data_IF_777833095912
#
_entry.id   IF_777833095912
#
_cell.length_a   1.000
_cell.length_b   1.000
_cell.length_c   1.000
_cell.angle_alpha   90.00
_cell.angle_beta   90.00
_cell.angle_gamma   90.00
#
_symmetry.space_group_name_H-M   'P 1'
#
loop_
_entity.id
_entity.type
_entity.pdbx_description
1 polymer ?
#
# COMPACT_ATOMS: atom_id res chain seq x y z
N UNK A 1 45.59 38.16 32.38
CA UNK A 1 44.24 38.06 31.75
C UNK A 1 44.23 38.20 30.24
N UNK A 2 43.51 37.31 29.06
CA UNK A 2 42.69 36.77 29.67
C UNK A 2 41.82 36.64 27.90
N UNK A 3 42.40 35.12 27.91
CA UNK A 3 41.45 34.76 26.31
C UNK A 3 40.28 34.98 26.23
N UNK A 4 40.03 34.85 24.57
CA UNK A 4 38.56 34.58 24.59
C UNK A 4 38.51 34.49 22.81
N UNK A 5 37.90 33.41 22.69
CA UNK A 5 37.82 32.79 21.34
C UNK A 5 36.72 32.97 20.07
N UNK A 6 37.37 33.02 18.90
CA UNK A 6 36.49 33.38 18.18
C UNK A 6 35.04 32.34 17.87
N UNK A 7 33.83 33.03 17.38
CA UNK A 7 32.98 32.33 17.54
C UNK A 7 31.96 32.72 15.68
N UNK A 8 31.99 31.71 14.82
CA UNK A 8 31.25 32.34 13.50
C UNK A 8 29.58 32.24 14.19
N UNK A 9 28.89 33.23 13.28
CA UNK A 9 27.44 32.96 13.27
C UNK A 9 27.10 31.50 12.39
N UNK A 10 27.18 30.40 12.84
CA UNK A 10 26.68 29.41 12.06
C UNK A 10 25.04 29.89 12.20
N UNK A 11 24.55 30.36 11.03
CA UNK A 11 23.15 30.27 10.39
C UNK A 11 22.18 29.00 11.08
N UNK A 12 21.74 29.08 12.01
CA UNK A 12 21.17 27.78 12.59
C UNK A 12 19.88 27.97 11.61
N UNK A 13 19.54 27.15 11.14
CA UNK A 13 18.31 26.60 10.23
C UNK A 13 17.09 26.28 11.29
N UNK A 14 16.13 27.02 11.65
CA UNK A 14 14.90 26.19 12.11
C UNK A 14 14.66 25.14 12.17
N UNK A 15 14.03 24.01 12.65
CA UNK A 15 13.69 23.31 11.88
C UNK A 15 12.02 23.34 11.38
N UNK A 16 11.41 24.49 11.19
CA UNK A 16 10.62 25.00 10.91
C UNK A 16 10.85 25.13 9.02
N UNK A 17 12.45 25.75 8.88
CA UNK A 17 12.50 26.15 7.69
C UNK A 17 13.53 25.26 7.06
N UNK A 18 13.82 23.73 7.57
CA UNK A 18 13.68 22.21 6.54
C UNK A 18 12.63 22.69 5.39
N UNK A 19 11.50 22.87 6.30
CA UNK A 19 10.48 22.26 5.48
C UNK A 19 9.92 22.71 3.94
N UNK A 20 10.49 24.21 3.81
CA UNK A 20 10.59 24.68 2.87
C UNK A 20 11.71 24.50 1.67
N UNK A 21 12.79 24.62 2.25
CA UNK A 21 13.87 23.96 1.83
C UNK A 21 13.75 22.72 1.23
N UNK A 22 13.27 21.77 1.69
CA UNK A 22 12.93 20.60 0.95
C UNK A 22 11.78 20.01 0.17
N UNK A 23 11.32 21.63 0.27
CA UNK A 23 9.88 21.47 -0.60
C UNK A 23 10.40 22.05 -2.08
N UNK A 24 11.09 22.90 -1.56
CA UNK A 24 12.12 23.57 -3.43
C UNK A 24 13.13 23.19 -3.67
N UNK A 25 13.85 22.47 -2.75
CA UNK A 25 14.94 21.55 -3.95
C UNK A 25 14.13 20.24 -3.78
N UNK A 26 13.23 19.60 -3.74
CA UNK A 26 12.60 17.97 -4.36
C UNK A 26 13.01 18.20 -5.99
N UNK A 27 13.62 17.21 -6.38
CA UNK A 27 13.78 16.85 -8.11
C UNK A 27 12.83 16.13 -8.62
N UNK A 28 11.37 16.31 -7.75
CA UNK A 28 10.37 15.39 -8.28
C UNK A 28 8.86 16.80 -8.46
N UNK A 29 9.14 17.72 -8.22
CA UNK A 29 8.30 18.97 -8.89
C UNK A 29 8.03 19.15 -10.36
N UNK A 30 8.46 18.11 -11.80
CA UNK A 30 8.07 18.07 -13.12
C UNK A 30 7.91 16.71 -13.46
N UNK A 31 6.92 15.78 -12.92
CA UNK A 31 5.66 15.02 -13.88
C UNK A 31 4.03 15.04 -13.49
N UNK A 32 3.85 16.14 -13.82
CA UNK A 32 2.09 15.75 -14.16
C UNK A 32 1.99 15.05 -15.35
N UNK A 33 1.67 13.54 -14.48
CA UNK A 33 1.45 12.73 -15.55
C UNK A 33 0.40 11.88 -14.54
N UNK A 34 -0.15 11.03 -15.00
CA UNK A 34 -1.12 10.50 -14.67
C UNK A 34 -0.37 9.45 -13.87
N UNK A 35 -0.39 8.66 -12.47
CA UNK A 35 0.44 7.80 -12.06
C UNK A 35 0.29 6.69 -12.37
N UNK A 36 2.02 5.67 -12.46
CA UNK A 36 2.09 4.93 -12.87
C UNK A 36 1.34 3.86 -13.01
N UNK A 37 0.82 2.65 -13.78
CA UNK A 37 0.29 1.75 -13.66
C UNK A 37 1.69 0.48 -13.33
N UNK A 38 0.85 0.45 -12.37
CA UNK A 38 1.80 -1.27 -11.53
C UNK A 38 1.42 -2.58 -12.37
N UNK A 39 0.34 -2.56 -12.77
CA UNK A 39 0.03 -4.06 -13.54
C UNK A 39 0.11 -3.77 -15.13
N UNK A 40 0.64 -4.70 -15.81
CA UNK A 40 0.42 -4.79 -17.24
C UNK A 40 -1.50 -4.71 -17.73
N UNK A 41 -1.57 -4.78 -18.88
CA UNK A 41 -2.97 -4.68 -18.89
C UNK A 41 -3.26 -6.81 -19.12
N UNK A 42 -2.18 -7.24 -19.56
CA UNK A 42 -2.10 -8.66 -19.52
C UNK A 42 -2.79 -9.69 -18.37
N UNK A 43 -1.66 -8.64 -17.16
CA UNK A 43 -1.97 -9.11 -15.92
C UNK A 43 -3.60 -9.07 -15.25
N UNK A 44 -3.74 -7.46 -15.73
CA UNK A 44 -5.34 -6.83 -15.33
C UNK A 44 -6.17 -7.78 -15.44
N UNK A 45 -6.26 -8.18 -16.68
CA UNK A 45 -7.06 -8.72 -17.51
C UNK A 45 -7.28 -10.33 -16.99
N UNK A 46 -6.40 -10.52 -16.36
CA UNK A 46 -6.47 -12.18 -15.78
C UNK A 46 -6.62 -12.27 -14.62
N UNK A 47 -6.50 -11.26 -13.93
CA UNK A 47 -6.61 -10.58 -12.18
C UNK A 47 -7.97 -10.59 -12.10
N UNK A 48 -9.05 -9.74 -12.99
CA UNK A 48 -10.36 -9.44 -13.23
C UNK A 48 -11.04 -11.43 -13.76
N UNK A 49 -10.63 -11.89 -14.68
CA UNK A 49 -11.06 -13.31 -14.72
C UNK A 49 -10.95 -14.04 -13.69
N UNK A 50 -10.29 -13.70 -12.85
CA UNK A 50 -10.01 -14.33 -11.24
C UNK A 50 -10.79 -14.10 -10.23
N UNK A 51 -11.59 -12.64 -10.24
CA UNK A 51 -12.75 -12.07 -9.49
C UNK A 51 -12.06 -10.99 -8.99
N UNK A 52 -10.90 -10.77 -8.74
CA UNK A 52 -10.35 -9.31 -8.50
C UNK A 52 -11.02 -8.94 -9.10
N UNK A 53 -11.47 -7.30 -8.16
CA UNK A 53 -11.66 -6.17 -8.35
C UNK A 53 -10.22 -5.56 -8.29
N UNK A 54 -9.68 -4.46 -9.12
CA UNK A 54 -8.40 -4.24 -8.62
C UNK A 54 -9.00 -2.37 -8.39
N UNK A 55 -8.48 -2.02 -7.70
CA UNK A 55 -8.51 -0.86 -6.90
C UNK A 55 -7.34 0.50 -7.12
N UNK A 56 -7.52 1.38 -7.87
CA UNK A 56 -6.16 2.27 -8.22
C UNK A 56 -5.24 1.41 -9.41
N UNK A 57 -4.36 1.69 -9.06
CA UNK A 57 -2.81 0.96 -9.94
C UNK A 57 -2.25 0.38 -8.79
N UNK A 58 -2.62 -0.43 -7.77
CA UNK A 58 -2.00 -1.06 -7.40
C UNK A 58 -2.34 -2.22 -5.83
N UNK A 59 -3.64 -1.82 -5.20
CA UNK A 59 -4.55 -2.73 -4.63
C UNK A 59 -5.40 -3.45 -5.80
N UNK A 60 -5.73 -4.45 -4.66
CA UNK A 60 -7.14 -5.81 -5.08
C UNK A 60 -7.61 -6.03 -3.93
N UNK A 61 -9.29 -6.15 -4.09
CA UNK A 61 -10.38 -6.69 -3.50
C UNK A 61 -10.58 -8.10 -4.25
N UNK A 62 -11.11 -9.33 -3.15
CA UNK A 62 -11.38 -10.19 -3.83
C UNK A 62 -12.49 -10.64 -3.05
N UNK A 63 -13.71 -11.64 -3.27
CA UNK A 63 -15.03 -11.99 -2.86
C UNK A 63 -13.90 -12.86 -1.90
N UNK A 64 -14.15 -13.17 -0.30
CA UNK A 64 -13.42 -14.74 -0.12
C UNK A 64 -14.67 -15.84 -0.43
N UNK A 65 -13.84 -16.84 -0.75
CA UNK A 65 -15.03 -18.09 -1.12
C UNK A 65 -15.93 -18.28 -0.03
N UNK A 66 -15.20 -17.91 1.46
CA UNK A 66 -16.03 -18.37 2.35
C UNK A 66 -17.43 -17.36 2.95
N UNK A 67 -16.68 -15.85 2.69
CA UNK A 67 -18.00 -14.89 2.91
C UNK A 67 -19.35 -15.48 1.84
N UNK A 68 -19.00 -15.89 0.37
CA UNK A 68 -20.08 -15.94 -0.37
C UNK A 68 -20.73 -17.57 0.30
N UNK A 69 -20.02 -18.37 1.00
CA UNK A 69 -20.78 -19.42 0.90
C UNK A 69 -21.61 -18.92 2.82
N UNK A 70 -21.21 -18.23 3.19
CA UNK A 70 -22.23 -17.80 4.57
C UNK A 70 -23.01 -17.16 4.38
N UNK A 71 -22.83 -16.23 2.84
CA UNK A 71 -24.03 -15.70 2.84
C UNK A 71 -25.44 -16.41 2.06
N UNK A 72 -24.89 -17.82 1.63
CA UNK A 72 -25.62 -18.86 0.86
C UNK A 72 -26.26 -19.99 2.38
N UNK A 73 -26.07 -19.48 3.42
CA UNK A 73 -26.35 -20.14 4.32
C UNK A 73 -25.57 -21.37 4.88
N UNK A 74 -24.87 -21.33 3.98
CA UNK A 74 -23.58 -22.90 4.15
C UNK A 74 -22.60 -22.74 4.85
N UNK A 75 -22.85 -21.83 5.95
CA UNK A 75 -21.59 -21.78 6.73
C UNK A 75 -20.28 -20.65 6.75
N UNK A 76 -19.42 -20.84 7.68
CA UNK A 76 -18.18 -19.26 7.88
C UNK A 76 -16.75 -20.60 7.29
N UNK A 77 -15.81 -19.56 7.22
CA UNK A 77 -14.68 -20.53 7.11
C UNK A 77 -13.81 -20.79 8.67
N UNK A 78 -12.93 -21.19 8.89
CA UNK A 78 -12.06 -21.59 10.15
C UNK A 78 -12.31 -20.97 10.94
N UNK A 79 -12.16 -19.39 10.52
CA UNK A 79 -12.35 -17.69 11.31
C UNK A 79 -13.31 -17.99 12.11
N UNK A 80 -14.34 -18.13 11.58
CA UNK A 80 -15.73 -18.39 12.45
C UNK A 80 -15.87 -18.86 13.63
N UNK A 81 -15.49 -20.40 13.24
CA UNK A 81 -15.61 -21.15 14.45
C UNK A 81 -14.81 -20.94 15.39
N UNK A 82 -12.88 -20.76 15.09
CA UNK A 82 -11.97 -20.21 16.31
C UNK A 82 -12.49 -18.72 16.67
N UNK A 83 -12.85 -18.15 16.15
CA UNK A 83 -12.43 -16.59 16.57
C UNK A 83 -14.02 -16.11 17.05
N UNK A 84 -14.94 -16.28 16.45
CA UNK A 84 -16.33 -15.75 16.30
C UNK A 84 -16.06 -14.78 15.21
N UNK A 85 -15.27 -14.56 14.26
CA UNK A 85 -15.56 -13.71 13.03
C UNK A 85 -16.41 -13.69 11.98
N UNK A 86 -17.58 -13.23 11.57
CA UNK A 86 -18.58 -13.49 10.88
C UNK A 86 -17.87 -13.24 9.56
N UNK A 87 -17.63 -14.64 8.94
CA UNK A 87 -17.30 -14.61 7.82
C UNK A 87 -17.82 -13.35 6.44
N UNK A 88 -19.49 -13.63 6.24
CA UNK A 88 -19.89 -12.81 5.69
C UNK A 88 -19.39 -11.14 5.95
N UNK A 89 -19.02 -10.70 6.66
CA UNK A 89 -18.11 -9.21 7.08
C UNK A 89 -16.98 -8.89 6.70
N UNK A 90 -16.34 -9.92 6.36
CA UNK A 90 -15.10 -10.21 6.25
C UNK A 90 -14.80 -9.89 4.62
N UNK A 91 -13.53 -8.43 5.03
CA UNK A 91 -13.32 -7.94 3.42
C UNK A 91 -11.95 -8.50 2.93
N UNK A 92 -11.58 -9.20 2.11
CA UNK A 92 -10.35 -10.21 2.16
C UNK A 92 -9.65 -8.97 0.84
N UNK A 93 -8.67 -8.08 0.65
CA UNK A 93 -8.18 -6.96 0.19
C UNK A 93 -6.58 -7.37 0.58
N UNK A 94 -5.48 -6.65 -0.60
CA UNK A 94 -4.67 -6.25 -0.18
C UNK A 94 -4.06 -5.05 -1.20
N UNK A 95 -3.18 -4.08 0.11
CA UNK A 95 -3.11 -2.56 -0.80
C UNK A 95 -1.59 -3.15 -1.72
N UNK A 96 -1.39 -3.96 -1.95
CA UNK A 96 0.08 -4.12 -3.06
C UNK A 96 -0.07 -5.67 -3.66
N UNK A 97 0.00 -5.83 -4.95
CA UNK A 97 0.08 -6.91 -5.63
C UNK A 97 1.63 -7.47 -6.12
N UNK A 98 2.61 -6.35 -5.80
CA UNK A 98 4.08 -6.88 -5.56
C UNK A 98 3.80 -7.71 -4.74
N UNK A 99 5.24 -8.85 -4.95
CA UNK A 99 5.40 -9.41 -4.21
C UNK A 99 7.29 -9.82 -4.22
N UNK A 100 7.96 -9.72 -3.21
CA UNK A 100 9.30 -9.53 -3.13
C UNK A 100 9.83 -11.00 -3.43
N UNK A 101 9.63 -11.98 -3.13
CA UNK A 101 9.00 -13.18 -2.91
C UNK A 101 8.16 -14.44 -4.09
N UNK A 102 9.14 -15.18 -4.61
CA UNK A 102 8.64 -15.53 -5.85
C UNK A 102 8.83 -17.60 -5.25
N UNK A 103 7.57 -17.92 -4.42
CA UNK A 103 7.15 -18.91 -3.66
C UNK A 103 6.52 -19.99 -4.75
N UNK A 104 7.17 -21.60 -4.55
CA UNK A 104 6.50 -22.25 -5.49
C UNK A 104 5.39 -22.59 -4.92
N UNK A 105 4.40 -22.08 -4.00
CA UNK A 105 2.83 -21.84 -3.88
C UNK A 105 2.47 -21.23 -4.56
N UNK A 106 3.20 -19.44 -4.45
CA UNK A 106 2.51 -19.11 -5.03
C UNK A 106 1.53 -19.17 -6.07
N UNK A 107 0.56 -19.44 -6.27
CA UNK A 107 -0.27 -19.17 -7.58
C UNK A 107 -0.03 -18.44 -8.86
N UNK A 108 0.49 -16.99 -7.93
CA UNK A 108 1.16 -15.99 -9.11
C UNK A 108 2.25 -16.35 -9.24
#
# INVERSE_FOLDING_TARGET
>A
DGGGCKDGDDDIMDLEDMGDYMETHSPNKTAKGPPKEMITPIIRKSLEKQGYKLIGSHSGVKLCRWTKSMLRGRGGCYKHTFYGIESHRCMETTPSLACANKCVFCWR
#
